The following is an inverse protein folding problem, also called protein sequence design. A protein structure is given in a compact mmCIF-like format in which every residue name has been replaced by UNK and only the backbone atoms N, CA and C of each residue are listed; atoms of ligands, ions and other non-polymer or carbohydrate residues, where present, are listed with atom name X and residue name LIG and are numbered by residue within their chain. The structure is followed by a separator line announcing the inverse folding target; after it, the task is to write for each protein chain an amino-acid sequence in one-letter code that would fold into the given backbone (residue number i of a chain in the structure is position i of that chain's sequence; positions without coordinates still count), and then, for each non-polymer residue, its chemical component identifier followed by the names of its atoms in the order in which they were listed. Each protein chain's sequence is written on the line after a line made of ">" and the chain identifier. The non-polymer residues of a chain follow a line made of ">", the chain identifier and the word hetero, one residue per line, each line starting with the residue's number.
data_IF_204677673438
#
_entry.id   IF_204677673438
#
_cell.length_a   1.000
_cell.length_b   1.000
_cell.length_c   1.000
_cell.angle_alpha   90.00
_cell.angle_beta   90.00
_cell.angle_gamma   90.00
#
_symmetry.space_group_name_H-M   'P 1'
#
loop_
_entity.id
_entity.type
_entity.pdbx_description
1 polymer ?
#
# COMPACT_ATOMS: atom_id res chain seq x y z
N UNK A 1 -11.94 -4.25 14.26
CA UNK A 1 -12.48 -4.12 12.54
C UNK A 1 -11.60 -4.86 11.70
N UNK A 2 -12.72 -5.87 11.42
CA UNK A 2 -11.69 -7.04 10.24
C UNK A 2 -11.47 -6.04 9.14
N UNK A 3 -10.26 -6.60 8.65
CA UNK A 3 -10.03 -5.96 7.16
C UNK A 3 -10.80 -6.17 5.63
N UNK A 4 -11.48 -6.02 4.72
CA UNK A 4 -11.87 -6.04 4.13
C UNK A 4 -11.09 -6.84 2.81
N UNK A 5 -11.62 -8.08 2.34
CA UNK A 5 -10.73 -8.90 1.36
C UNK A 5 -11.17 -8.35 -0.05
N UNK A 6 -10.22 -7.87 -1.15
CA UNK A 6 -10.72 -7.67 -2.40
C UNK A 6 -9.71 -8.56 -3.30
N UNK A 7 -10.47 -9.55 -4.02
CA UNK A 7 -10.31 -10.53 -4.51
C UNK A 7 -9.66 -10.27 -6.00
N UNK A 8 -10.06 -8.73 -6.59
CA UNK A 8 -9.86 -8.11 -7.99
C UNK A 8 -10.82 -9.08 -8.91
N UNK A 9 -11.73 -9.70 -8.70
CA UNK A 9 -12.62 -10.64 -9.55
C UNK A 9 -13.89 -9.37 -10.00
N UNK A 10 -13.99 -8.62 -9.43
CA UNK A 10 -15.09 -7.99 -9.99
C UNK A 10 -15.48 -6.58 -9.53
N UNK A 11 -15.80 -5.78 -10.55
CA UNK A 11 -15.87 -3.97 -10.62
C UNK A 11 -16.46 -3.66 -9.05
N UNK A 12 -17.42 -3.97 -9.12
CA UNK A 12 -18.03 -4.06 -7.59
C UNK A 12 -17.58 -4.08 -6.42
N UNK A 13 -16.35 -4.71 -6.51
CA UNK A 13 -15.24 -5.06 -5.45
C UNK A 13 -14.34 -4.15 -5.35
N UNK A 14 -13.92 -3.36 -6.50
CA UNK A 14 -12.84 -2.04 -6.65
C UNK A 14 -13.75 -1.04 -5.77
N UNK A 15 -14.96 -0.67 -6.00
CA UNK A 15 -15.74 0.78 -5.47
C UNK A 15 -15.78 0.21 -4.25
N UNK A 16 -16.45 -1.03 -3.70
CA UNK A 16 -16.15 -1.09 -2.19
C UNK A 16 -14.94 -1.06 -1.52
N UNK A 17 -13.86 -1.51 -2.11
CA UNK A 17 -12.56 -1.43 -1.41
C UNK A 17 -12.25 0.36 -1.59
N UNK A 18 -12.41 1.04 -2.32
CA UNK A 18 -12.22 2.49 -2.23
C UNK A 18 -13.12 3.11 -1.48
N UNK A 19 -14.33 2.78 -1.29
CA UNK A 19 -15.35 3.18 0.03
C UNK A 19 -14.87 2.81 1.15
N UNK A 20 -14.25 1.51 1.67
CA UNK A 20 -13.54 1.13 3.04
C UNK A 20 -12.03 2.33 3.08
N UNK A 21 -11.33 2.37 2.33
CA UNK A 21 -10.30 3.21 1.93
C UNK A 21 -10.55 4.58 2.24
N UNK A 22 -11.62 4.78 1.92
CA UNK A 22 -11.91 6.88 2.38
C UNK A 22 -12.16 6.67 3.42
N UNK A 23 -13.09 5.73 4.03
CA UNK A 23 -13.66 6.10 5.42
C UNK A 23 -13.03 5.43 6.43
N UNK A 24 -11.17 5.34 6.32
CA UNK A 24 -10.09 4.67 7.07
C UNK A 24 -10.65 3.23 7.53
N UNK A 25 -10.70 2.14 6.65
CA UNK A 25 -10.61 0.96 6.78
C UNK A 25 -9.45 0.29 6.33
N UNK A 26 -9.49 -0.46 6.70
CA UNK A 26 -7.95 -1.87 6.04
C UNK A 26 -8.61 -2.38 5.06
N UNK A 27 -8.12 -2.75 4.08
CA UNK A 27 -8.34 -3.55 2.58
C UNK A 27 -7.04 -4.40 2.83
N UNK A 28 -7.38 -5.93 2.15
CA UNK A 28 -6.61 -6.88 2.30
C UNK A 28 -6.96 -6.87 0.65
N UNK A 29 -5.71 -7.20 -0.43
CA UNK A 29 -5.77 -6.97 -2.02
C UNK A 29 -4.59 -7.73 -2.44
N UNK A 30 -4.78 -8.64 -3.26
CA UNK A 30 -3.66 -9.38 -4.58
C UNK A 30 -2.96 -8.15 -5.48
N UNK A 31 -1.45 -8.19 -5.25
CA UNK A 31 -0.02 -7.80 -5.65
C UNK A 31 0.03 -8.79 -6.44
N UNK A 32 1.24 -8.29 -7.69
CA UNK A 32 1.95 -9.08 -8.70
C UNK A 32 3.09 -9.86 -8.04
N UNK A 33 3.07 -9.70 -6.33
CA UNK A 33 4.31 -10.56 -5.64
C UNK A 33 3.37 -10.97 -4.34
N UNK A 34 2.29 -10.78 -3.69
CA UNK A 34 1.75 -11.09 -2.39
C UNK A 34 0.73 -10.28 -2.47
N UNK A 35 -0.13 -11.05 -1.76
CA UNK A 35 -1.34 -10.54 -1.01
C UNK A 35 -0.76 -9.40 0.05
N UNK A 36 -1.21 -8.09 0.17
CA UNK A 36 -1.10 -7.17 0.92
C UNK A 36 -2.39 -6.76 1.66
N UNK A 37 -1.92 -5.99 2.80
CA UNK A 37 -3.06 -5.26 3.62
C UNK A 37 -2.33 -3.87 3.61
N UNK A 38 -3.56 -2.84 3.60
CA UNK A 38 -3.11 -1.42 3.18
C UNK A 38 -4.11 -0.59 4.03
N UNK A 39 -4.36 0.47 3.67
CA UNK A 39 -5.08 1.90 4.52
C UNK A 39 -4.38 3.01 3.66
N UNK A 40 -5.36 3.54 3.88
CA UNK A 40 -4.66 4.82 3.14
C UNK A 40 -3.54 5.69 4.26
N UNK A 41 -2.72 5.84 3.61
CA UNK A 41 -1.31 6.45 4.12
C UNK A 41 -1.28 7.81 4.80
N UNK A 42 -2.06 8.64 4.31
CA UNK A 42 -2.74 9.65 5.27
C UNK A 42 -3.16 9.79 6.91
N UNK A 43 -3.94 8.64 6.75
CA UNK A 43 -4.57 8.46 8.13
C UNK A 43 -4.02 7.55 9.01
N UNK A 44 -3.45 8.30 10.28
CA UNK A 44 -2.27 8.02 11.12
C UNK A 44 -2.78 6.35 11.92
N UNK A 45 -4.50 6.39 11.74
CA UNK A 45 -5.25 5.40 12.58
C UNK A 45 -5.43 4.24 11.98
N UNK A 46 -5.72 4.14 10.89
CA UNK A 46 -5.65 3.39 9.78
C UNK A 46 -4.09 2.45 9.93
N UNK A 47 -3.10 3.46 9.36
CA UNK A 47 -2.11 2.92 9.27
C UNK A 47 -1.97 2.17 10.76
N UNK A 48 -1.61 2.59 12.08
CA UNK A 48 -1.54 1.74 13.23
C UNK A 48 -2.59 0.40 13.50
N UNK A 49 -3.81 0.44 12.76
CA UNK A 49 -4.01 -0.95 12.52
C UNK A 49 -3.44 -2.07 11.87
N UNK A 50 -2.90 -0.88 10.63
CA UNK A 50 -2.25 -2.19 9.91
C UNK A 50 -0.66 -2.89 10.50
N UNK A 51 0.06 -1.89 11.43
CA UNK A 51 1.07 -2.45 12.34
C UNK A 51 0.39 -3.64 13.38
N UNK A 52 -0.43 -3.30 13.88
CA UNK A 52 -1.40 -3.95 14.27
C UNK A 52 -1.52 -5.14 14.41
N UNK A 53 -1.83 -5.22 13.19
CA UNK A 53 -2.18 -6.76 12.24
C UNK A 53 -1.10 -7.63 11.91
N UNK A 54 -0.43 -6.31 11.59
CA UNK A 54 1.33 -7.35 11.46
C UNK A 54 2.16 -7.73 12.77
N UNK A 55 1.45 -7.80 13.75
CA UNK A 55 2.35 -7.30 15.45
C UNK A 55 3.38 -6.96 14.74
N UNK A 56 3.97 -5.58 14.08
CA UNK A 56 4.98 -5.61 13.55
C UNK A 56 5.42 -4.16 14.29
N UNK A 57 6.52 -3.69 14.99
CA UNK A 57 6.81 -2.68 15.74
C UNK A 57 7.07 -1.11 15.14
N UNK A 58 6.35 0.04 14.88
CA UNK A 58 6.33 1.29 14.11
C UNK A 58 7.63 1.35 13.90
N UNK A 59 8.84 1.26 14.22
CA UNK A 59 10.11 1.52 13.69
C UNK A 59 10.44 0.96 12.28
N UNK A 60 9.60 0.09 11.87
CA UNK A 60 9.80 -0.90 10.55
C UNK A 60 8.36 0.08 9.36
N UNK A 61 9.01 1.31 8.71
CA UNK A 61 8.40 1.56 7.87
C UNK A 61 7.60 0.83 7.37
N UNK A 62 6.23 1.47 6.56
CA UNK A 62 5.54 0.80 5.66
C UNK A 62 5.71 0.97 4.28
N UNK A 63 5.56 0.68 3.27
CA UNK A 63 5.56 1.59 1.81
C UNK A 63 4.40 1.68 1.82
N UNK A 64 4.67 2.94 0.62
CA UNK A 64 3.48 3.35 0.02
C UNK A 64 3.22 3.18 -1.18
N UNK A 65 1.95 2.70 -1.87
CA UNK A 65 1.70 2.13 -2.98
C UNK A 65 0.91 3.74 -4.01
N UNK A 66 1.31 3.77 -4.88
CA UNK A 66 0.10 4.94 -6.04
C UNK A 66 -0.46 4.33 -7.26
N UNK A 67 -1.13 4.63 -8.13
CA UNK A 67 -1.93 3.94 -9.41
C UNK A 67 -1.58 4.27 -10.20
N UNK A 68 -0.84 5.62 -10.17
CA UNK A 68 -0.24 6.14 -11.05
C UNK A 68 0.92 7.36 -11.28
N UNK A 69 1.64 7.26 -11.69
CA UNK A 69 3.10 8.54 -11.74
C UNK A 69 2.54 10.00 -11.48
N UNK A 70 1.12 10.40 -11.94
CA UNK A 70 0.99 11.79 -11.39
C UNK A 70 0.76 11.86 -10.36
N UNK A 71 0.80 10.80 -9.55
CA UNK A 71 0.58 10.97 -7.83
C UNK A 71 1.88 10.70 -7.09
N UNK A 72 2.87 10.95 -7.72
CA UNK A 72 4.21 10.77 -6.95
C UNK A 72 4.15 11.94 -6.04
N UNK A 73 4.34 12.96 -6.68
CA UNK A 73 3.83 14.76 -6.01
C UNK A 73 3.05 13.92 -4.46
N UNK A 74 2.04 13.91 -4.36
CA UNK A 74 1.77 13.15 -3.24
C UNK A 74 2.95 12.40 -2.05
N UNK A 75 3.67 11.51 -2.80
CA UNK A 75 4.37 11.05 -1.76
C UNK A 75 5.72 11.29 -1.60
N UNK A 76 6.61 11.79 -2.90
CA UNK A 76 7.91 12.31 -2.64
C UNK A 76 8.07 13.56 -2.93
N UNK A 77 9.03 14.63 -2.16
CA UNK A 77 9.27 15.44 -2.00
C UNK A 77 10.19 16.00 -3.48
N UNK A 78 10.73 15.24 -3.98
CA UNK A 78 11.68 15.20 -5.06
C UNK A 78 11.93 14.26 -6.05
N UNK A 79 11.87 13.86 -7.30
CA UNK A 79 11.88 12.76 -8.51
C UNK A 79 12.36 13.15 -9.30
N UNK A 80 13.83 12.59 -8.99
CA UNK A 80 14.90 12.84 -9.40
C UNK A 80 15.53 12.06 -10.72
N UNK A 81 16.03 12.88 -11.80
CA UNK A 81 16.06 12.19 -13.27
C UNK A 81 16.03 10.68 -13.53
N UNK A 82 17.14 9.99 -12.23
CA UNK A 82 17.45 8.61 -11.79
C UNK A 82 16.17 8.20 -12.00
N UNK A 83 15.69 8.47 -10.89
CA UNK A 83 14.26 7.79 -10.69
C UNK A 83 13.40 7.69 -11.43
N UNK A 84 13.11 8.60 -12.33
CA UNK A 84 12.28 8.90 -13.54
C UNK A 84 12.50 7.97 -14.69
N UNK A 85 13.77 7.59 -14.81
CA UNK A 85 14.30 6.46 -15.92
C UNK A 85 13.97 5.22 -15.17
N UNK A 86 13.68 5.06 -14.06
CA UNK A 86 13.53 3.09 -13.11
C UNK A 86 12.16 3.04 -13.73
N UNK A 87 11.68 4.37 -12.88
CA UNK A 87 10.04 4.29 -13.19
C UNK A 87 9.21 3.91 -14.27
N UNK A 88 9.98 4.58 -15.31
CA UNK A 88 9.65 4.13 -16.79
C UNK A 88 9.72 2.83 -17.18
N UNK A 89 11.10 2.53 -16.79
CA UNK A 89 11.74 1.06 -17.10
C UNK A 89 11.01 -0.31 -16.28
N UNK A 90 10.52 -0.15 -15.00
CA UNK A 90 10.52 -1.26 -13.83
C UNK A 90 8.58 -0.95 -13.93
N UNK A 91 8.20 0.20 -13.88
CA UNK A 91 6.77 0.58 -13.04
C UNK A 91 5.49 0.64 -14.26
N UNK A 92 4.64 -0.63 -14.06
CA UNK A 92 4.52 -1.10 -12.60
C UNK A 92 5.06 -2.11 -12.52
N UNK A 93 5.26 -2.64 -11.22
CA UNK A 93 6.27 -3.90 -11.16
C UNK A 93 6.76 -3.72 -9.90
N UNK A 94 7.66 -5.09 -9.70
CA UNK A 94 8.46 -5.09 -8.22
C UNK A 94 9.31 -4.30 -7.66
N UNK A 95 9.65 -3.29 -8.48
CA UNK A 95 10.69 -2.48 -8.37
C UNK A 95 10.02 -1.44 -7.01
N UNK A 96 10.47 -1.11 -5.99
CA UNK A 96 10.31 -0.55 -4.67
C UNK A 96 11.60 1.20 -5.29
N UNK A 97 11.19 2.00 -5.19
CA UNK A 97 12.29 2.99 -4.78
C UNK A 97 11.81 3.91 -3.56
N UNK A 98 13.07 4.35 -2.76
CA UNK A 98 13.45 4.90 -1.53
C UNK A 98 13.59 6.32 -1.72
N UNK A 99 12.68 7.35 -1.67
CA UNK A 99 12.84 9.11 -1.51
C UNK A 99 12.35 9.59 -0.88
N UNK A 100 12.72 10.68 -0.41
CA UNK A 100 12.59 12.04 0.73
C UNK A 100 11.13 11.93 0.65
N UNK A 101 10.32 11.68 1.79
CA UNK A 101 8.95 11.91 1.36
C UNK A 101 8.03 13.47 2.06
N UNK A 102 6.98 13.66 1.21
CA UNK A 102 6.53 14.60 1.79
C UNK A 102 6.25 15.23 3.38
N UNK A 103 4.87 16.16 3.63
CA UNK A 103 4.49 16.34 4.74
C UNK A 103 3.04 15.69 4.99
N UNK A 104 2.50 15.37 3.50
CA UNK A 104 1.58 14.40 3.25
C UNK A 104 1.66 13.40 4.06
N UNK A 105 2.90 12.40 4.23
CA UNK A 105 3.19 11.38 4.65
C UNK A 105 3.52 10.95 6.16
N UNK A 106 2.53 10.65 6.82
CA UNK A 106 3.35 10.77 8.64
C UNK A 106 4.25 10.14 8.90
N UNK A 107 5.27 10.33 10.02
CA UNK A 107 6.30 9.59 10.21
C UNK A 107 6.00 8.59 10.89
N UNK A 108 4.74 8.06 11.50
CA UNK A 108 4.11 6.36 11.87
C UNK A 108 3.95 5.47 10.26
N UNK A 109 3.62 6.20 9.11
CA UNK A 109 4.01 4.97 8.15
C UNK A 109 5.63 4.68 8.09
N UNK A 110 6.37 6.22 8.03
CA UNK A 110 7.74 5.25 7.66
C UNK A 110 8.45 5.48 8.85
N UNK A 111 8.16 4.71 10.02
CA UNK A 111 9.11 4.31 11.13
C UNK A 111 9.66 5.88 11.89
N UNK A 112 9.55 7.04 11.28
CA UNK A 112 10.10 7.99 11.96
C UNK A 112 11.35 8.54 10.75
N UNK A 113 11.11 8.03 9.56
CA UNK A 113 12.37 8.41 8.36
C UNK A 113 11.72 9.12 7.76
N UNK A 114 12.45 10.14 7.11
CA UNK A 114 12.04 11.14 6.47
C UNK A 114 11.86 11.14 4.88
N UNK A 115 12.41 9.65 4.51
CA UNK A 115 12.25 8.72 3.93
C UNK A 115 10.83 7.64 3.13
N UNK A 116 10.77 7.66 2.39
CA UNK A 116 9.34 6.64 2.03
C UNK A 116 9.70 5.48 1.07
N UNK A 117 9.22 4.55 0.88
CA UNK A 117 8.99 3.17 0.38
C UNK A 117 8.14 3.56 -0.72
N UNK A 118 8.38 3.23 -2.03
CA UNK A 118 6.85 3.64 -2.95
C UNK A 118 7.21 2.77 -4.47
N UNK A 119 5.80 2.70 -4.66
CA UNK A 119 5.40 1.56 -5.63
C UNK A 119 4.51 1.49 -6.40
N UNK A 120 4.14 1.18 -8.02
CA UNK A 120 3.19 1.03 -8.36
C UNK A 120 3.09 -0.62 -8.71
N UNK A 121 2.10 -1.57 -8.07
CA UNK A 121 2.30 -2.65 -8.13
C UNK A 121 1.59 -3.11 -9.85
N UNK A 122 2.11 -3.91 -9.98
CA UNK A 122 2.01 -4.66 -11.86
C UNK A 122 0.17 -5.57 -11.48
N UNK A 123 -0.78 -4.90 -10.83
CA UNK A 123 -2.24 -5.50 -10.67
C UNK A 123 -3.10 -4.93 -10.80
N UNK A 124 -4.02 -5.08 -12.63
CA UNK A 124 -4.91 -3.88 -13.26
C UNK A 124 -6.04 -3.34 -12.02
N UNK A 125 -6.37 -4.10 -11.60
CA UNK A 125 -7.56 -3.87 -10.37
C UNK A 125 -6.76 -2.75 -8.99
N UNK A 126 -5.73 -3.18 -8.93
CA UNK A 126 -5.04 -2.67 -7.61
C UNK A 126 -5.04 -1.55 -8.06
N UNK A 127 -4.25 -1.53 -9.15
CA UNK A 127 -4.25 0.17 -9.86
C UNK A 127 -5.31 0.86 -10.47
N UNK A 128 -6.06 0.35 -10.62
CA UNK A 128 -7.57 1.30 -10.39
C UNK A 128 -8.27 1.44 -9.30
N UNK A 129 -8.40 0.83 -8.60
CA UNK A 129 -8.47 1.07 -6.95
C UNK A 129 -7.41 2.09 -6.45
N UNK A 130 -6.33 1.83 -6.67
CA UNK A 130 -5.56 3.27 -6.08
C UNK A 130 -5.75 4.76 -6.74
N UNK A 131 -5.92 4.32 -8.02
CA UNK A 131 -6.29 5.92 -8.91
C UNK A 131 -7.94 6.61 -8.48
N UNK A 132 -8.75 5.03 -8.31
CA UNK A 132 -10.23 5.45 -7.70
C UNK A 132 -10.05 6.61 -6.54
N UNK A 133 -9.17 5.93 -5.24
CA UNK A 133 -8.90 6.32 -4.22
C UNK A 133 -8.22 7.65 -4.05
N UNK A 134 -7.14 8.28 -5.18
CA UNK A 134 -6.39 9.37 -5.61
C UNK A 134 -5.65 9.66 -4.45
N UNK A 135 -5.26 9.17 -3.50
CA UNK A 135 -4.28 9.26 -2.80
C UNK A 135 -3.38 7.78 -2.31
N UNK A 136 -2.22 8.04 -2.01
CA UNK A 136 -1.35 7.03 -1.48
C UNK A 136 -2.22 5.92 -0.38
N UNK A 137 -1.91 4.86 -0.39
CA UNK A 137 -2.15 3.38 0.21
C UNK A 137 -1.28 2.83 0.64
N UNK A 138 -0.76 2.82 1.41
CA UNK A 138 0.24 1.63 2.66
C UNK A 138 -0.66 0.21 2.37
N UNK A 139 0.83 -0.05 1.71
CA UNK A 139 0.30 -1.65 1.54
C UNK A 139 1.74 -2.72 1.56
N UNK A 140 1.66 -3.73 2.96
CA UNK A 140 2.55 -4.39 3.49
C UNK A 140 1.73 -6.45 3.03
N UNK A 141 3.01 -7.21 3.18
CA UNK A 141 2.83 -8.02 2.71
C UNK A 141 1.55 -8.53 3.83
N UNK A 142 0.16 -9.28 3.79
CA UNK A 142 -0.88 -9.56 4.60
C UNK A 142 -0.53 -11.22 5.06
N UNK A 143 0.65 -10.70 6.25
CA UNK A 143 1.08 -11.89 6.99
C UNK A 143 1.34 -10.89 8.56
N UNK A 144 1.81 -12.03 9.06
CA UNK A 144 2.37 -11.62 10.35
C UNK A 144 3.95 -11.54 10.31
N UNK A 145 4.57 -10.62 11.22
CA UNK A 145 5.87 -10.31 10.69
C UNK A 145 6.71 -11.41 11.24
N UNK A 146 7.43 -11.96 10.06
CA UNK A 146 8.89 -12.97 10.68
C UNK A 146 7.73 -14.37 10.01
N UNK A 147 6.18 -14.25 9.45
CA UNK A 147 5.99 -15.17 8.81
C UNK A 147 5.92 -15.50 7.21
N UNK A 148 5.54 -16.62 6.80
CA UNK A 148 5.51 -16.88 5.69
C UNK A 148 4.25 -15.88 5.39
N UNK A 149 4.33 -15.57 3.35
CA UNK A 149 3.64 -14.13 2.69
C UNK A 149 2.64 -14.87 2.79
N UNK A 150 1.06 -14.40 2.65
CA UNK A 150 0.05 -15.15 1.64
C UNK A 150 0.32 -14.88 0.30
N UNK A 151 -0.04 -16.17 -0.65
CA UNK A 151 -0.43 -16.23 -2.00
C UNK A 151 -1.53 -16.31 -2.31
N UNK A 152 -2.57 -16.60 -1.57
CA UNK A 152 -3.59 -16.50 -2.10
C UNK A 152 -4.47 -15.51 -1.02
N UNK A 153 -6.30 -15.69 -1.33
CA UNK A 153 -6.68 -14.87 -0.39
C UNK A 153 -7.24 -15.78 1.16
N UNK A 154 -7.51 -17.15 0.55
CA UNK A 154 -7.88 -17.87 1.98
C UNK A 154 -6.51 -17.45 3.21
N UNK A 155 -5.28 -17.38 2.82
CA UNK A 155 -4.29 -17.37 3.32
C UNK A 155 -4.39 -16.06 3.98
N UNK A 156 -4.53 -15.17 3.22
CA UNK A 156 -4.72 -13.67 3.64
C UNK A 156 -5.57 -13.28 4.73
N UNK A 157 -7.08 -13.78 4.59
CA UNK A 157 -8.27 -13.57 5.38
C UNK A 157 -7.98 -14.56 6.42
N UNK A 158 -7.10 -15.46 6.42
CA UNK A 158 -6.30 -16.12 8.23
C UNK A 158 -5.61 -15.45 8.49
N UNK A 159 -4.66 -14.86 8.54
CA UNK A 159 -3.89 -14.01 8.81
C UNK A 159 -4.01 -12.55 9.25
N UNK A 160 -5.01 -12.15 8.61
CA UNK A 160 -5.43 -10.61 8.46
C UNK A 160 -6.97 -10.73 9.26
N UNK A 161 -7.37 -11.19 9.65
CA UNK A 161 -8.73 -11.53 10.64
C UNK A 161 -8.48 -12.36 11.82
#
# INVERSE_FOLDING_TARGET
>A
MTPYLFDAGMESQIDQAVSILKRGGVVVFPTDTVYAVGALASNTQAVRRVFDIKGRANTKGLPALIGDISQINQVAKVFPPLARKLVNEYWPGGLTLVLPKTDNIPLELTGGNETVAIRIPNQPAVIEMLKRVGEPVTGTSANLSGCKSSLNAAEAEKTAG
#
